data_IF_077356855222
#
_entry.id   IF_077356855222
#
_cell.length_a   1.000
_cell.length_b   1.000
_cell.length_c   1.000
_cell.angle_alpha   90.00
_cell.angle_beta   90.00
_cell.angle_gamma   90.00
#
_symmetry.space_group_name_H-M   'P 1'
#
loop_
_entity.id
_entity.type
_entity.pdbx_description
1 polymer ?
#
# COMPACT_ATOMS: atom_id res chain seq x y z
N UNK A 1 -5.29 6.03 -3.04
CA UNK A 1 -4.01 5.13 -3.29
C UNK A 1 -3.69 5.53 -4.95
N UNK A 2 -4.20 5.36 -5.89
CA UNK A 2 -3.71 5.89 -6.92
C UNK A 2 -3.49 7.20 -7.21
N UNK A 3 -4.62 7.87 -6.72
CA UNK A 3 -4.37 9.28 -7.05
C UNK A 3 -2.66 9.93 -6.33
N UNK A 4 -2.49 9.20 -5.35
CA UNK A 4 -1.27 9.40 -4.38
C UNK A 4 -0.07 9.23 -5.21
N UNK A 5 -0.30 7.91 -6.15
CA UNK A 5 1.09 7.48 -6.62
C UNK A 5 1.18 8.37 -8.25
N UNK A 6 -0.19 9.08 -8.52
CA UNK A 6 0.19 9.83 -10.27
C UNK A 6 0.54 11.27 -9.63
N UNK A 7 0.29 11.58 -8.34
CA UNK A 7 0.87 12.76 -8.01
C UNK A 7 2.20 12.77 -7.35
N UNK A 8 2.79 11.52 -7.29
CA UNK A 8 3.48 11.26 -6.67
C UNK A 8 4.04 12.46 -5.52
N UNK A 9 3.75 11.74 -4.63
CA UNK A 9 2.98 12.70 -3.35
C UNK A 9 2.38 11.47 -2.23
N UNK A 10 2.73 11.26 -1.27
CA UNK A 10 2.57 10.07 -0.58
C UNK A 10 1.30 10.49 0.62
N UNK A 11 1.75 12.24 0.80
CA UNK A 11 0.81 12.76 1.81
C UNK A 11 0.60 14.35 1.73
N UNK A 12 -0.19 14.49 0.95
CA UNK A 12 -0.52 15.54 -0.02
C UNK A 12 -1.39 16.82 1.31
N UNK A 13 -2.11 15.91 2.15
CA UNK A 13 -2.53 17.37 3.37
C UNK A 13 -1.58 16.97 4.76
N UNK A 14 -0.33 16.59 4.46
CA UNK A 14 0.59 17.07 5.28
C UNK A 14 1.63 18.53 5.23
N UNK A 15 1.55 19.24 5.82
CA UNK A 15 0.85 19.03 6.96
C UNK A 15 -0.12 20.05 7.88
N UNK A 16 -1.09 20.27 7.18
CA UNK A 16 -2.32 21.02 7.45
C UNK A 16 -3.03 20.08 8.32
N UNK A 17 -3.70 18.65 7.79
CA UNK A 17 -4.35 17.63 7.96
C UNK A 17 -3.48 16.41 9.34
N UNK A 18 -2.28 16.16 8.91
CA UNK A 18 -1.26 15.15 9.33
C UNK A 18 -0.17 16.02 9.81
N UNK A 19 0.05 15.70 11.16
CA UNK A 19 0.74 16.45 11.43
C UNK A 19 2.50 15.87 11.26
N UNK A 20 3.46 16.45 11.19
CA UNK A 20 4.63 16.32 10.48
C UNK A 20 5.89 17.24 10.61
N UNK A 21 6.74 16.27 10.55
CA UNK A 21 8.12 17.34 11.07
C UNK A 21 8.29 18.69 10.59
N UNK A 22 8.40 19.61 10.67
CA UNK A 22 8.95 20.70 10.00
C UNK A 22 10.20 20.62 9.13
N UNK A 23 10.27 19.49 7.99
CA UNK A 23 11.26 19.45 6.81
C UNK A 23 11.85 20.47 6.47
N UNK A 24 12.95 21.33 6.64
CA UNK A 24 13.35 22.63 5.73
C UNK A 24 13.68 22.61 4.58
N UNK A 25 14.68 21.14 4.14
CA UNK A 25 15.52 20.96 2.85
C UNK A 25 14.68 20.06 1.66
N UNK A 26 14.36 19.34 1.87
CA UNK A 26 13.36 18.12 1.49
C UNK A 26 11.94 17.75 2.23
N UNK A 27 10.49 17.55 1.17
CA UNK A 27 9.85 17.23 1.62
C UNK A 27 10.06 16.04 1.11
N UNK A 28 9.98 14.44 2.67
CA UNK A 28 10.45 13.14 2.45
C UNK A 28 8.83 12.59 2.19
N UNK A 29 7.81 13.35 1.80
CA UNK A 29 6.29 12.45 0.85
C UNK A 29 6.28 12.36 -0.58
N UNK A 30 7.58 12.80 -1.14
CA UNK A 30 7.43 13.14 -2.38
C UNK A 30 8.57 12.00 -2.95
N UNK A 31 7.63 11.11 -4.09
CA UNK A 31 7.96 9.62 -4.81
C UNK A 31 9.56 10.28 -5.55
N UNK A 32 10.46 10.19 -5.25
CA UNK A 32 11.31 10.28 -6.56
C UNK A 32 11.12 9.36 -7.71
N UNK A 33 11.29 8.25 -7.05
CA UNK A 33 11.21 7.04 -8.42
C UNK A 33 9.79 6.43 -8.50
N UNK A 34 9.58 5.93 -9.28
CA UNK A 34 8.11 4.94 -9.70
C UNK A 34 8.55 3.52 -8.44
N UNK A 35 7.71 3.17 -8.05
CA UNK A 35 7.60 2.23 -7.05
C UNK A 35 6.67 1.01 -7.78
N UNK A 36 7.56 -0.10 -7.25
CA UNK A 36 7.36 -1.88 -8.18
C UNK A 36 5.77 -1.94 -7.62
N UNK A 37 5.67 -2.13 -6.14
CA UNK A 37 4.86 -2.30 -5.58
C UNK A 37 4.63 -0.90 -4.52
N UNK A 38 3.22 -0.29 -4.34
CA UNK A 38 2.88 0.53 -3.68
C UNK A 38 1.36 0.48 -2.74
N UNK A 39 1.86 0.19 -1.08
CA UNK A 39 0.99 -0.18 -0.70
C UNK A 39 0.18 0.55 0.92
N UNK A 40 -0.67 0.36 1.21
CA UNK A 40 -1.12 1.34 2.13
C UNK A 40 -2.09 0.05 3.09
N UNK A 41 -1.23 0.21 4.50
CA UNK A 41 -1.74 -0.66 5.81
C UNK A 41 -3.56 -0.11 5.93
N UNK A 42 -3.86 -0.85 7.37
CA UNK A 42 -4.43 -0.89 8.11
C UNK A 42 -6.47 -0.36 7.10
N UNK A 43 -6.38 -0.98 6.06
CA UNK A 43 -7.57 -0.51 5.50
C UNK A 43 -8.93 -1.10 5.56
N UNK A 44 -9.43 -0.68 5.18
CA UNK A 44 -11.13 -1.19 5.81
C UNK A 44 -11.33 -2.72 5.07
N UNK A 45 -10.59 -2.60 3.79
CA UNK A 45 -10.94 -4.13 3.03
C UNK A 45 -9.43 -4.48 2.40
N UNK A 46 -9.58 -5.38 1.84
CA UNK A 46 -8.21 -6.06 0.99
C UNK A 46 -8.77 -5.69 -0.46
N UNK A 47 -7.40 -4.70 -0.97
CA UNK A 47 -7.35 -4.76 -2.56
C UNK A 47 -6.50 -5.12 -3.33
N UNK A 48 -6.45 -5.05 -4.56
CA UNK A 48 -5.10 -5.02 -5.29
C UNK A 48 -5.46 -4.59 -6.70
N UNK A 49 -4.43 -3.90 -7.57
CA UNK A 49 -4.69 -3.45 -8.84
C UNK A 49 -3.21 -3.21 -9.42
N UNK A 50 -3.10 -4.05 -10.70
CA UNK A 50 -2.31 -3.39 -11.15
C UNK A 50 -2.37 -2.14 -12.22
N UNK A 51 -1.32 -1.13 -12.13
CA UNK A 51 -1.76 -0.09 -13.01
C UNK A 51 -0.28 0.54 -13.76
N UNK A 52 -0.66 0.89 -14.88
CA UNK A 52 0.50 0.98 -15.85
C UNK A 52 1.13 3.08 -15.72
N UNK A 53 2.14 3.20 -15.76
CA UNK A 53 2.75 4.81 -14.98
C UNK A 53 2.66 4.81 -17.15
N UNK A 54 2.75 6.58 -17.13
CA UNK A 54 3.40 6.90 -18.63
C UNK A 54 3.97 6.18 -19.12
N UNK A 55 5.54 6.05 -18.50
CA UNK A 55 6.64 5.06 -19.42
C UNK A 55 5.98 3.96 -19.48
N UNK A 56 4.86 3.24 -19.27
CA UNK A 56 5.04 2.00 -19.09
C UNK A 56 5.66 0.98 -18.44
N UNK A 57 5.93 1.30 -17.19
CA UNK A 57 6.30 0.97 -16.21
C UNK A 57 4.56 0.22 -15.36
N UNK A 58 4.75 -1.14 -14.80
CA UNK A 58 3.45 -1.58 -14.32
C UNK A 58 3.53 -1.24 -12.67
N UNK A 59 2.74 -0.72 -11.97
CA UNK A 59 3.06 -1.06 -10.44
C UNK A 59 2.11 -1.29 -9.45
N UNK A 60 1.87 -2.26 -8.73
CA UNK A 60 1.22 -3.05 -8.39
C UNK A 60 0.61 -2.13 -6.85
N UNK A 61 -0.49 -2.12 -6.76
CA UNK A 61 -1.29 -1.20 -5.65
C UNK A 61 -1.71 -2.63 -4.90
N UNK A 62 -1.50 -2.19 -3.58
CA UNK A 62 -1.98 -3.16 -2.35
C UNK A 62 -2.46 -2.24 -1.34
N UNK A 63 -3.75 -2.70 -1.15
CA UNK A 63 -5.11 -2.50 0.10
C UNK A 63 -4.89 -3.20 1.11
N UNK A 64 -3.76 -3.23 2.45
CA UNK A 64 -3.65 -4.75 3.04
C UNK A 64 -4.54 -4.03 4.59
N UNK A 65 -5.88 -4.92 4.45
CA UNK A 65 -6.88 -4.72 5.75
C UNK A 65 -5.95 -5.01 7.10
N UNK A 66 -6.52 -4.34 8.08
CA UNK A 66 -5.94 -4.66 9.42
C UNK A 66 -5.78 -5.78 9.82
N UNK A 67 -4.84 -6.56 10.27
CA UNK A 67 -4.76 -7.75 10.60
C UNK A 67 -5.38 -7.99 11.60
N UNK A 68 -5.68 -7.39 12.67
CA UNK A 68 -6.33 -7.65 14.29
C UNK A 68 -7.91 -7.66 13.71
N UNK A 69 -8.44 -7.32 13.09
CA UNK A 69 -9.86 -7.54 12.34
C UNK A 69 -10.35 -8.73 11.41
N UNK A 70 -9.17 -9.07 10.77
CA UNK A 70 -9.27 -9.80 9.12
C UNK A 70 -8.81 -10.94 9.80
N UNK A 71 -7.32 -10.75 10.36
CA UNK A 71 -6.68 -12.53 10.49
C UNK A 71 -5.91 -11.86 9.03
N UNK A 72 -5.73 -11.16 8.38
CA UNK A 72 -5.39 -12.02 6.74
C UNK A 72 -4.05 -11.00 6.63
N UNK A 73 -3.12 -11.61 5.96
CA UNK A 73 -1.93 -11.37 5.16
C UNK A 73 -1.39 -11.78 3.84
N UNK A 74 -1.07 -10.72 2.90
CA UNK A 74 -0.42 -10.90 1.51
C UNK A 74 0.77 -11.17 1.14
N UNK A 75 0.69 -12.46 0.54
CA UNK A 75 2.50 -12.55 0.19
C UNK A 75 2.46 -11.75 -1.28
N UNK A 76 3.61 -11.13 -2.11
CA UNK A 76 3.47 -10.74 -3.02
C UNK A 76 4.83 -11.65 -3.58
N UNK A 77 4.21 -12.16 -5.31
CA UNK A 77 5.62 -12.58 -5.81
C UNK A 77 6.51 -11.26 -6.17
N UNK A 78 7.74 -11.44 -6.17
CA UNK A 78 8.83 -10.40 -6.76
C UNK A 78 8.92 -10.60 -8.13
N UNK A 79 9.10 -11.13 -8.53
CA UNK A 79 9.04 -11.28 -10.00
C UNK A 79 7.78 -11.04 -10.81
N UNK A 80 6.38 -11.54 -10.26
CA UNK A 80 5.21 -10.93 -11.21
C UNK A 80 4.56 -10.03 -10.64
N UNK A 81 4.58 -9.54 -9.68
CA UNK A 81 4.01 -9.05 -8.88
C UNK A 81 2.41 -9.59 -8.05
N UNK A 82 2.56 -10.64 -8.67
CA UNK A 82 1.35 -11.23 -8.20
C UNK A 82 0.75 -11.52 -6.37
N UNK A 83 -0.28 -10.83 -6.23
CA UNK A 83 -1.37 -10.61 -5.16
C UNK A 83 -1.59 -12.39 -3.98
N UNK A 84 -1.16 -12.88 -3.25
CA UNK A 84 -2.18 -14.32 -3.01
C UNK A 84 -1.93 -13.64 -1.29
N UNK A 85 -3.54 -13.62 -1.15
CA UNK A 85 -3.97 -13.39 0.56
C UNK A 85 -4.09 -14.82 1.22
N UNK A 86 -3.51 -14.43 2.58
CA UNK A 86 -3.54 -15.72 3.62
C UNK A 86 -4.16 -15.15 4.60
N UNK A 87 -5.06 -15.67 5.01
CA UNK A 87 -6.12 -16.17 6.49
C UNK A 87 -5.99 -17.00 7.16
N UNK A 88 -5.41 -16.43 8.30
CA UNK A 88 -5.56 -17.26 9.88
C UNK A 88 -6.82 -17.19 10.54
N UNK A 89 -7.59 -18.64 10.64
CA UNK A 89 -8.95 -18.91 11.65
C UNK A 89 -8.44 -20.10 12.83
N UNK A 90 -8.79 -19.70 13.88
CA UNK A 90 -8.67 -20.49 14.83
C UNK A 90 -9.77 -21.88 14.88
N UNK A 91 -10.20 -22.38 13.64
CA UNK A 91 -10.95 -23.12 13.74
C UNK A 91 -10.63 -24.72 13.67
N UNK A 92 -9.75 -25.32 14.33
CA UNK A 92 -9.72 -26.19 14.44
C UNK A 92 -9.32 -26.62 16.20
N UNK A 93 -10.22 -27.54 16.79
CA UNK A 93 -9.96 -28.22 18.02
C UNK A 93 -11.32 -28.36 18.61
N UNK A 94 -12.35 -28.99 17.67
CA UNK A 94 -13.52 -29.63 18.68
C UNK A 94 -12.56 -31.07 18.70
N UNK A 95 -12.68 -31.99 19.73
CA UNK A 95 -12.01 -33.08 19.88
C UNK A 95 -13.48 -33.49 20.32
#
# INVERSE_FOLDING_TARGET
MESTLRWQHMALTAPDTLATYPFTDRDPFILESCPHVYFAGNQAEYGTRLVKNTNGDSVRLVSLPRFSQSGMAVLVNVQTLACHPITFSTSEMSV
#
